data_IF_581355768605
#
_entry.id   IF_581355768605
#
_cell.length_a   1.000
_cell.length_b   1.000
_cell.length_c   1.000
_cell.angle_alpha   90.00
_cell.angle_beta   90.00
_cell.angle_gamma   90.00
#
_symmetry.space_group_name_H-M   'P 1'
#
loop_
_entity.id
_entity.type
_entity.pdbx_description
1 polymer ?
#
# COMPACT_ATOMS: atom_id res chain seq x y z
N UNK A 1 14.34 -24.14 -2.96
CA UNK A 1 15.18 -22.90 -2.15
C UNK A 1 14.68 -21.78 -3.06
N UNK A 2 14.84 -20.51 -2.44
CA UNK A 2 13.87 -19.44 -3.47
C UNK A 2 15.45 -18.98 -4.27
N UNK A 3 15.46 -18.42 -5.75
CA UNK A 3 16.72 -18.38 -6.04
C UNK A 3 16.51 -16.46 -5.77
N UNK A 4 18.13 -16.74 -5.92
CA UNK A 4 18.63 -14.98 -5.78
C UNK A 4 17.82 -13.67 -6.60
N UNK A 5 17.68 -14.04 -7.93
CA UNK A 5 16.69 -13.36 -8.41
C UNK A 5 15.09 -12.60 -8.02
N UNK A 6 14.56 -13.54 -7.19
CA UNK A 6 13.20 -13.52 -6.72
C UNK A 6 13.54 -12.89 -5.36
N UNK A 7 14.21 -13.77 -4.78
CA UNK A 7 15.24 -13.06 -3.27
C UNK A 7 15.30 -11.35 -3.14
N UNK A 8 16.06 -11.29 -4.39
CA UNK A 8 16.26 -9.37 -4.68
C UNK A 8 15.12 -8.69 -4.62
N UNK A 9 14.25 -9.30 -5.59
CA UNK A 9 13.12 -8.79 -5.79
C UNK A 9 11.82 -8.39 -5.47
N UNK A 10 11.88 -9.45 -4.14
CA UNK A 10 11.35 -10.17 -2.63
C UNK A 10 11.89 -8.53 -1.83
N UNK A 11 12.72 -8.60 -1.43
CA UNK A 11 13.91 -7.42 -0.56
C UNK A 11 13.18 -6.12 -1.46
N UNK A 12 12.92 -5.82 -2.76
CA UNK A 12 12.79 -4.29 -3.49
C UNK A 12 11.03 -4.02 -2.66
N UNK A 13 10.73 -5.30 -3.16
CA UNK A 13 9.23 -4.87 -2.61
C UNK A 13 8.89 -4.63 -1.47
N UNK A 14 9.50 -5.29 -0.64
CA UNK A 14 9.44 -5.00 1.51
C UNK A 14 10.14 -3.61 1.20
N UNK A 15 10.79 -2.90 0.41
CA UNK A 15 11.00 -1.19 0.94
C UNK A 15 10.07 -0.52 0.19
N UNK A 16 8.99 -0.84 -1.06
CA UNK A 16 8.46 -0.46 -1.72
C UNK A 16 7.17 -0.57 -0.68
N UNK A 17 6.61 -1.65 0.50
CA UNK A 17 5.48 -1.66 1.16
C UNK A 17 5.66 -1.17 2.82
N UNK A 18 6.86 -0.97 2.95
CA UNK A 18 7.64 0.16 4.15
C UNK A 18 7.75 1.62 3.64
N UNK A 19 7.36 1.71 2.55
CA UNK A 19 7.43 3.29 1.37
C UNK A 19 6.13 4.03 1.82
N UNK A 20 5.26 2.95 1.71
CA UNK A 20 3.84 2.76 1.47
C UNK A 20 3.50 3.23 2.90
N UNK A 21 3.70 2.44 3.68
CA UNK A 21 3.34 3.05 5.56
C UNK A 21 4.07 3.97 5.75
N UNK A 22 4.88 4.32 5.01
CA UNK A 22 5.34 5.58 5.73
C UNK A 22 4.80 6.69 5.02
N UNK A 23 3.87 6.78 3.82
CA UNK A 23 3.38 7.56 2.68
C UNK A 23 2.27 7.50 3.68
N UNK A 24 1.67 6.53 3.83
CA UNK A 24 0.30 6.82 4.45
C UNK A 24 -0.18 7.40 6.40
N UNK A 25 0.95 7.28 6.88
CA UNK A 25 1.22 7.98 8.05
C UNK A 25 1.61 9.00 7.64
N UNK A 26 2.35 9.67 6.79
CA UNK A 26 2.45 10.93 6.55
C UNK A 26 1.21 11.70 6.02
N UNK A 27 0.76 11.13 5.40
CA UNK A 27 -0.91 11.25 4.95
C UNK A 27 -1.69 11.61 5.88
N UNK A 28 -1.96 10.61 7.03
CA UNK A 28 -2.64 10.52 8.38
C UNK A 28 -2.45 11.63 9.02
N UNK A 29 -1.30 12.11 9.51
CA UNK A 29 -0.51 13.56 10.03
C UNK A 29 -1.16 14.70 9.64
N UNK A 30 -0.76 14.85 7.85
CA UNK A 30 -1.50 15.66 7.61
C UNK A 30 -3.30 15.81 7.70
N UNK A 31 -3.79 15.14 7.53
CA UNK A 31 -5.50 14.78 7.67
C UNK A 31 -5.48 15.31 9.53
N UNK A 32 -4.76 14.80 10.14
CA UNK A 32 -5.40 14.94 11.46
C UNK A 32 -5.12 16.69 11.88
N UNK A 33 -3.71 17.04 11.33
CA UNK A 33 -3.70 18.61 11.52
C UNK A 33 -4.47 19.34 10.77
N UNK A 34 -5.43 19.13 9.49
CA UNK A 34 -6.58 19.21 9.09
C UNK A 34 -7.87 19.19 10.04
N UNK A 35 -7.61 18.46 11.05
CA UNK A 35 -9.36 18.07 11.45
C UNK A 35 -10.10 16.87 11.10
N UNK A 36 -9.76 16.68 10.15
CA UNK A 36 -10.13 15.25 9.39
C UNK A 36 -9.59 14.06 10.16
N UNK A 37 -10.36 14.06 11.21
CA UNK A 37 -9.48 12.49 11.98
C UNK A 37 -9.70 11.29 11.51
N UNK A 38 -11.65 10.87 10.51
CA UNK A 38 -11.60 10.06 10.38
C UNK A 38 -10.90 9.79 9.08
N UNK A 39 -10.76 10.44 8.31
CA UNK A 39 -9.55 10.20 7.25
C UNK A 39 -7.82 9.83 8.04
N UNK A 40 -7.91 10.94 9.10
CA UNK A 40 -6.25 10.06 9.52
C UNK A 40 -6.59 8.45 9.99
N UNK A 41 -7.31 8.23 10.61
CA UNK A 41 -7.88 7.25 11.52
C UNK A 41 -7.54 6.00 9.85
N UNK A 42 -8.54 6.28 8.79
CA UNK A 42 -8.18 5.51 8.14
C UNK A 42 -6.95 5.29 6.70
N UNK A 43 -6.18 5.86 7.25
CA UNK A 43 -4.75 6.03 6.44
C UNK A 43 -4.08 5.48 8.03
N UNK A 44 -4.25 5.36 8.99
CA UNK A 44 -3.66 5.21 9.93
C UNK A 44 -3.62 3.48 10.02
N UNK A 45 -4.83 3.03 9.76
CA UNK A 45 -4.79 1.57 9.37
C UNK A 45 -4.44 1.17 8.35
N UNK A 46 -4.23 1.75 7.09
CA UNK A 46 -3.54 1.22 6.33
C UNK A 46 -2.02 1.58 6.18
N UNK A 47 -1.45 2.43 6.84
CA UNK A 47 0.06 2.34 7.21
C UNK A 47 0.11 0.99 7.58
N UNK A 48 -0.58 0.67 8.63
CA UNK A 48 -0.02 -0.92 9.25
C UNK A 48 0.37 -2.53 8.87
N UNK A 49 -1.42 -2.06 7.78
CA UNK A 49 -1.38 -3.03 6.95
C UNK A 49 -0.15 -3.59 6.00
N UNK A 50 0.37 -2.36 5.19
CA UNK A 50 1.55 -2.27 4.59
C UNK A 50 2.65 -2.87 5.11
N UNK A 51 2.86 -2.28 6.33
CA UNK A 51 3.69 -2.36 7.40
C UNK A 51 3.68 -4.31 7.73
N UNK A 52 2.57 -5.01 7.82
CA UNK A 52 2.19 -6.30 8.04
C UNK A 52 2.66 -7.12 6.34
N UNK A 53 2.10 -6.32 5.14
CA UNK A 53 2.41 -6.80 4.12
C UNK A 53 4.01 -6.74 3.94
N UNK A 54 4.91 -6.08 4.55
CA UNK A 54 6.69 -6.41 4.19
C UNK A 54 6.69 -7.17 5.47
N UNK A 55 6.25 -7.58 6.39
CA UNK A 55 6.72 -8.65 7.30
C UNK A 55 6.51 -10.04 6.70
N UNK A 56 5.24 -10.14 6.00
CA UNK A 56 5.31 -11.36 5.55
C UNK A 56 5.40 -11.60 4.39
N UNK A 57 6.19 -10.90 3.43
CA UNK A 57 7.25 -10.97 2.69
C UNK A 57 8.56 -11.08 3.03
N UNK A 58 8.89 -10.76 4.16
CA UNK A 58 10.55 -11.06 5.21
C UNK A 58 10.53 -12.49 5.20
N UNK A 59 8.90 -13.07 6.37
CA UNK A 59 8.71 -14.05 6.62
C UNK A 59 8.52 -15.32 5.29
N UNK A 60 8.21 -15.09 4.38
CA UNK A 60 7.62 -15.92 3.11
C UNK A 60 9.47 -16.27 2.82
N UNK A 61 10.47 -15.18 2.46
CA UNK A 61 11.74 -14.79 2.41
C UNK A 61 12.37 -15.89 2.88
N UNK A 62 12.61 -15.98 4.24
CA UNK A 62 13.13 -16.55 5.66
C UNK A 62 13.04 -17.97 5.62
N UNK A 63 11.16 -18.58 5.22
CA UNK A 63 10.42 -20.02 4.91
C UNK A 63 10.91 -20.79 3.76
N UNK A 64 11.44 -19.63 2.87
CA UNK A 64 12.08 -20.54 1.13
C UNK A 64 13.45 -20.70 1.49
N UNK A 65 14.43 -20.25 2.77
CA UNK A 65 15.49 -20.26 2.95
C UNK A 65 16.43 -19.08 2.09
N UNK A 66 15.85 -17.86 2.12
CA UNK A 66 16.47 -16.73 1.55
C UNK A 66 17.39 -16.38 2.76
N UNK A 67 17.68 -14.52 2.61
CA UNK A 67 17.76 -13.96 3.14
C UNK A 67 17.47 -12.16 3.09
N UNK A 68 16.48 -11.95 3.96
CA UNK A 68 16.02 -10.48 4.36
C UNK A 68 17.31 -9.18 4.44
N UNK A 69 17.24 -8.82 3.12
CA UNK A 69 18.18 -7.13 3.50
C UNK A 69 17.19 -6.19 3.38
N UNK A 70 17.12 -5.36 4.47
CA UNK A 70 16.13 -4.03 4.39
C UNK A 70 16.97 -3.00 3.33
N UNK A 71 16.60 -2.26 2.43
CA UNK A 71 17.40 -1.68 1.69
C UNK A 71 16.49 -0.15 2.39
N UNK A 72 17.33 0.96 1.74
CA UNK A 72 17.07 1.98 2.85
C UNK A 72 15.63 2.65 1.63
N UNK A 73 15.04 3.25 3.03
CA UNK A 73 13.25 3.88 2.68
C UNK A 73 13.33 5.09 2.06
N UNK A 74 13.44 5.39 0.83
CA UNK A 74 13.17 7.09 0.60
C UNK A 74 12.35 7.99 1.09
N UNK A 75 12.95 9.05 1.68
CA UNK A 75 11.92 9.91 2.00
C UNK A 75 10.75 10.51 1.32
N UNK A 76 9.34 10.11 2.51
CA UNK A 76 8.07 10.49 1.66
C UNK A 76 7.99 12.19 1.58
N UNK A 77 7.85 12.60 0.26
CA UNK A 77 7.81 13.90 -0.32
C UNK A 77 6.55 14.25 -0.59
N UNK A 78 5.59 15.21 -0.04
CA UNK A 78 4.84 16.06 -0.42
C UNK A 78 4.02 16.56 0.35
N UNK A 79 3.18 17.69 0.54
CA UNK A 79 2.15 18.51 1.04
C UNK A 79 0.74 17.84 0.71
N UNK A 80 -0.41 17.95 1.95
CA UNK A 80 -1.68 17.56 1.41
C UNK A 80 -2.81 17.99 2.27
N UNK A 81 -3.39 19.00 1.69
CA UNK A 81 -3.92 20.09 2.07
C UNK A 81 -5.12 19.85 2.11
N UNK A 82 -6.34 18.83 1.40
CA UNK A 82 -7.63 18.22 1.69
C UNK A 82 -7.34 17.22 1.38
N UNK A 83 -8.42 16.14 1.92
CA UNK A 83 -8.74 15.22 1.86
C UNK A 83 -8.49 14.43 -0.22
N UNK A 84 -9.76 15.41 -0.95
CA UNK A 84 -9.48 14.79 -2.03
C UNK A 84 -8.18 14.51 -2.72
N UNK A 85 -7.45 15.86 -2.67
CA UNK A 85 -6.06 15.22 -3.09
C UNK A 85 -4.66 14.49 -2.86
N UNK A 86 -5.28 13.93 -1.11
CA UNK A 86 -5.00 13.39 -0.46
C UNK A 86 -5.25 11.33 -0.83
N UNK A 87 -6.73 11.50 -1.21
CA UNK A 87 -6.64 9.81 -1.45
C UNK A 87 -6.71 9.64 -3.11
N UNK A 88 -6.66 10.85 -3.70
CA UNK A 88 -6.73 10.93 -5.34
C UNK A 88 -4.78 10.11 -5.69
N UNK A 89 -3.79 10.90 -4.51
CA UNK A 89 -2.43 10.04 -4.49
C UNK A 89 -2.25 9.12 -4.28
N UNK A 90 -3.00 8.59 -2.79
CA UNK A 90 -3.14 7.13 -2.06
C UNK A 90 -3.53 6.34 -3.29
N UNK A 91 -4.73 6.30 -4.08
CA UNK A 91 -5.10 6.12 -4.86
C UNK A 91 -4.16 5.63 -6.51
N UNK A 92 -3.28 6.78 -6.60
CA UNK A 92 -2.62 6.27 -7.48
C UNK A 92 -1.36 5.68 -6.91
N UNK A 93 -0.73 5.39 -5.36
CA UNK A 93 -0.13 4.78 -5.24
C UNK A 93 -0.31 3.43 -4.94
N UNK A 94 -1.80 2.91 -4.82
CA UNK A 94 -2.44 1.26 -4.39
C UNK A 94 -2.18 1.05 -6.45
N UNK A 95 -2.28 1.56 -7.68
CA UNK A 95 -1.95 1.57 -9.13
C UNK A 95 -0.42 0.91 -8.92
N UNK A 96 0.28 2.04 -8.86
CA UNK A 96 2.07 1.98 -8.80
C UNK A 96 1.93 0.50 -7.98
N UNK A 97 1.50 0.20 -6.79
CA UNK A 97 2.27 -1.06 -6.06
C UNK A 97 1.39 -2.53 -6.75
N UNK A 98 -0.01 -2.16 -7.19
CA UNK A 98 -0.45 -3.36 -8.17
C UNK A 98 0.69 -3.41 -9.24
N UNK A 99 1.04 -2.70 -9.90
CA UNK A 99 2.33 -2.78 -11.48
C UNK A 99 3.77 -3.41 -10.64
N UNK A 100 4.00 -3.16 -9.42
CA UNK A 100 5.04 -3.81 -8.69
C UNK A 100 4.73 -4.87 -8.29
N UNK A 101 3.67 -5.75 -7.76
CA UNK A 101 3.15 -6.82 -7.27
C UNK A 101 3.10 -7.83 -8.91
N UNK A 102 2.53 -7.15 -10.18
CA UNK A 102 2.11 -7.71 -11.22
C UNK A 102 3.59 -7.96 -12.22
N UNK A 103 4.71 -7.39 -12.03
CA UNK A 103 6.22 -7.88 -11.98
C UNK A 103 6.91 -8.59 -11.39
N UNK A 104 6.70 -9.01 -9.91
CA UNK A 104 6.92 -9.98 -9.55
C UNK A 104 6.41 -11.09 -9.54
N UNK A 105 5.34 -11.57 -9.75
CA UNK A 105 4.59 -12.76 -10.43
C UNK A 105 4.46 -13.11 -12.05
N UNK A 106 5.17 -12.00 -12.49
CA UNK A 106 5.43 -12.17 -13.73
C UNK A 106 7.20 -12.93 -13.97
N UNK A 107 8.04 -12.46 -12.85
CA UNK A 107 9.24 -12.82 -12.67
C UNK A 107 9.21 -14.35 -12.06
N UNK A 108 8.34 -14.54 -11.27
CA UNK A 108 8.12 -16.04 -10.52
C UNK A 108 7.38 -16.98 -11.40
N UNK A 109 6.47 -16.28 -12.61
CA UNK A 109 6.70 -17.18 -13.84
C UNK A 109 7.83 -17.68 -15.03
N UNK A 110 8.15 -16.84 -15.09
CA UNK A 110 9.38 -17.09 -15.83
C UNK A 110 10.35 -17.54 -15.35
N UNK A 111 10.26 -17.62 -14.30
CA UNK A 111 11.45 -18.84 -13.68
C UNK A 111 10.89 -20.35 -13.09
N UNK A 112 9.18 -20.07 -13.21
CA UNK A 112 8.60 -21.40 -12.99
C UNK A 112 8.15 -21.83 -11.11
N UNK A 113 8.69 -20.70 -10.25
CA UNK A 113 8.44 -20.84 -9.01
C UNK A 113 6.87 -20.80 -8.49
N UNK A 114 6.48 -22.18 -8.20
CA UNK A 114 4.87 -22.17 -8.04
C UNK A 114 4.83 -21.84 -7.02
N UNK A 115 5.44 -22.21 -5.84
CA UNK A 115 5.24 -21.35 -4.28
C UNK A 115 5.33 -19.86 -4.39
N UNK A 116 6.28 -19.52 -5.09
CA UNK A 116 5.96 -17.82 -5.35
C UNK A 116 5.13 -17.28 -6.39
N UNK A 117 4.72 -17.94 -7.08
CA UNK A 117 3.67 -17.49 -8.09
C UNK A 117 2.26 -17.27 -7.28
N UNK A 118 1.82 -18.92 -6.57
CA UNK A 118 0.87 -18.69 -5.20
C UNK A 118 1.08 -17.26 -4.08
N UNK A 119 2.13 -17.44 -4.04
CA UNK A 119 2.71 -16.09 -3.06
C UNK A 119 1.96 -14.92 -3.24
N UNK A 120 2.47 -14.14 -4.85
CA UNK A 120 1.90 -13.22 -5.17
C UNK A 120 0.31 -12.89 -5.79
N UNK A 121 -0.21 -14.19 -6.28
CA UNK A 121 -1.38 -14.23 -5.93
C UNK A 121 -2.32 -13.90 -5.51
N UNK A 122 -2.14 -13.86 -3.98
CA UNK A 122 -2.75 -13.18 -2.76
C UNK A 122 -2.68 -11.84 -2.56
N UNK A 123 -1.67 -10.98 -3.01
CA UNK A 123 -1.83 -9.86 -3.27
C UNK A 123 -2.15 -9.08 -4.54
N UNK A 124 -1.80 -10.00 -5.30
CA UNK A 124 -3.04 -9.35 -6.56
C UNK A 124 -4.36 -9.28 -6.89
N UNK A 125 -4.84 -10.23 -5.91
CA UNK A 125 -5.90 -10.22 -5.47
C UNK A 125 -6.40 -8.83 -4.96
N UNK A 126 -6.21 -8.41 -3.29
CA UNK A 126 -5.89 -7.63 -2.32
C UNK A 126 -5.46 -6.95 -3.31
N UNK A 127 -4.80 -6.60 -4.20
CA UNK A 127 -4.50 -5.31 -4.94
C UNK A 127 -5.59 -4.53 -5.79
N UNK A 128 -6.49 -5.46 -6.06
CA UNK A 128 -7.76 -5.26 -6.55
C UNK A 128 -9.25 -4.57 -6.07
N UNK A 129 -9.19 -5.20 -4.46
CA UNK A 129 -9.77 -4.55 -3.06
C UNK A 129 -8.91 -3.09 -2.91
N UNK A 130 -7.74 -2.75 -2.69
CA UNK A 130 -6.99 -1.79 -2.17
C UNK A 130 -7.47 -0.93 -3.48
N UNK A 131 -7.45 -0.97 -5.29
CA UNK A 131 -7.65 0.20 -5.64
C UNK A 131 -9.45 0.34 -5.82
N UNK A 132 -10.02 -0.54 -5.62
CA UNK A 132 -11.67 -0.43 -5.35
C UNK A 132 -12.14 0.60 -4.61
N UNK A 133 -10.83 0.04 -3.38
CA UNK A 133 -12.09 1.04 -2.37
C UNK A 133 -11.48 2.78 -2.24
N UNK A 134 -9.84 2.42 -2.68
CA UNK A 134 -8.95 4.26 -2.79
C UNK A 134 -9.78 4.94 -3.75
N UNK A 135 -10.41 4.40 -4.56
CA UNK A 135 -11.06 4.74 -6.21
C UNK A 135 -12.84 5.08 -5.01
N UNK A 136 -12.96 4.38 -4.58
CA UNK A 136 -14.93 4.50 -3.59
C UNK A 136 -14.46 6.26 -3.37
N UNK A 137 -13.67 5.87 -2.32
CA UNK A 137 -13.17 7.17 -1.45
C UNK A 137 -13.23 8.53 -2.57
N UNK A 138 -12.79 8.34 -3.40
CA UNK A 138 -11.98 9.32 -4.53
C UNK A 138 -13.31 10.07 -4.99
N UNK A 139 -14.06 8.76 -5.28
CA UNK A 139 -15.02 9.16 -6.15
C UNK A 139 -16.51 9.90 -5.35
N UNK A 140 -16.16 9.44 -3.81
CA UNK A 140 -17.42 9.75 -3.19
C UNK A 140 -16.93 11.38 -2.72
N UNK A 141 -15.64 11.60 -2.38
CA UNK A 141 -15.19 12.89 -2.17
C UNK A 141 -15.53 14.15 -3.50
N UNK A 142 -15.16 13.67 -4.67
CA UNK A 142 -15.30 14.27 -5.50
C UNK A 142 -16.72 14.13 -6.13
N UNK A 143 -18.07 13.55 -5.73
CA UNK A 143 -19.47 13.44 -5.72
C UNK A 143 -19.96 14.95 -4.53
N UNK A 144 -19.40 14.78 -3.54
CA UNK A 144 -19.44 15.80 -2.46
C UNK A 144 -19.35 17.28 -3.16
N UNK A 145 -18.42 17.22 -3.69
CA UNK A 145 -18.41 18.81 -4.39
C UNK A 145 -17.76 20.06 -3.44
N UNK A 146 -18.88 20.74 -2.89
CA UNK A 146 -18.32 22.09 -2.28
C UNK A 146 -19.70 21.70 -0.85
N UNK A 147 -20.11 20.10 -0.77
CA UNK A 147 -20.82 20.00 0.22
C UNK A 147 -20.11 19.35 1.61
N UNK A 148 -20.69 19.45 2.71
CA UNK A 148 -19.89 18.65 3.61
C UNK A 148 -19.34 17.49 3.46
N UNK A 149 -17.91 17.41 3.97
CA UNK A 149 -17.26 16.11 4.19
C UNK A 149 -17.85 15.21 5.45
N UNK A 150 -18.38 16.04 6.41
CA UNK A 150 -18.18 15.36 7.73
C UNK A 150 -18.81 13.98 7.97
N UNK A 151 -19.70 13.24 6.96
CA UNK A 151 -20.04 12.41 7.27
C UNK A 151 -19.74 10.82 6.83
N UNK A 152 -18.60 11.59 5.26
CA UNK A 152 -17.59 10.35 5.13
C UNK A 152 -16.42 10.42 6.06
N UNK A 153 -16.04 11.70 6.55
CA UNK A 153 -14.82 11.62 7.23
C UNK A 153 -15.18 10.81 8.55
N UNK A 154 -16.75 10.96 9.51
CA UNK A 154 -17.04 9.98 10.34
C UNK A 154 -17.11 8.30 9.90
N UNK A 155 -17.61 8.21 8.90
CA UNK A 155 -17.54 6.92 8.78
C UNK A 155 -16.19 5.83 8.12
N UNK A 156 -15.21 6.89 7.61
CA UNK A 156 -13.97 6.42 7.64
C UNK A 156 -13.05 6.12 8.97
N UNK A 157 -13.31 7.21 9.76
CA UNK A 157 -13.03 6.65 11.16
C UNK A 157 -13.53 5.22 11.91
N UNK A 158 -14.74 5.08 11.48
CA UNK A 158 -15.31 3.83 11.74
C UNK A 158 -14.61 2.74 11.48
N UNK A 159 -13.45 2.70 10.36
CA UNK A 159 -12.82 0.83 10.14
C UNK A 159 -11.99 0.37 10.98
#
# INVERSE_FOLDING_TARGET
MLSKTLQDALNKQIVEELYSANLYMAMAYAMDGLGFNGCAHWLKKQSAEETAHAQEMGDFIIKRGGEVKLGAIPAVKGTWKDPLTTFEEAYKHECHISECIHKLLDLAREQDDKPMQSFCWKFVEEQVEEEEVASGIVDMLRNMGNGTIFPLDHALGER
#
